data_IF_454829284593
#
_entry.id   IF_454829284593
#
_cell.length_a   1.000
_cell.length_b   1.000
_cell.length_c   1.000
_cell.angle_alpha   90.00
_cell.angle_beta   90.00
_cell.angle_gamma   90.00
#
_symmetry.space_group_name_H-M   'P 1'
#
loop_
_entity.id
_entity.type
_entity.pdbx_description
1 polymer ?
#
# COMPACT_ATOMS: atom_id res chain seq x y z
N UNK A 1 -10.52 -11.72 9.80
CA UNK A 1 -10.60 -11.96 8.95
C UNK A 1 -11.79 -13.05 8.14
N UNK A 2 -12.60 -12.93 7.57
CA UNK A 2 -13.55 -13.73 7.61
C UNK A 2 -13.37 -14.58 6.37
N UNK A 3 -14.05 -16.10 6.51
CA UNK A 3 -13.79 -17.05 5.52
C UNK A 3 -14.21 -16.62 4.04
N UNK A 4 -14.98 -16.22 3.66
CA UNK A 4 -15.70 -15.26 2.52
C UNK A 4 -14.47 -14.76 1.92
N UNK A 5 -13.71 -13.47 2.38
CA UNK A 5 -12.07 -13.03 2.25
C UNK A 5 -11.40 -13.54 1.77
N UNK A 6 -11.26 -14.73 2.61
CA UNK A 6 -9.92 -15.57 1.69
C UNK A 6 -10.22 -16.24 0.60
N UNK A 7 -11.81 -16.49 0.28
CA UNK A 7 -12.01 -17.65 -0.90
C UNK A 7 -11.83 -16.78 -1.89
N UNK A 8 -12.34 -15.06 -1.61
CA UNK A 8 -12.53 -14.25 -2.77
C UNK A 8 -11.02 -14.26 -3.44
N UNK A 9 -9.95 -13.84 -2.41
CA UNK A 9 -8.74 -13.75 -2.63
C UNK A 9 -8.10 -14.78 -3.24
N UNK A 10 -8.49 -15.84 -3.11
CA UNK A 10 -7.93 -17.27 -3.95
C UNK A 10 -8.31 -17.13 -5.04
N UNK A 11 -9.97 -16.67 -5.47
CA UNK A 11 -10.24 -17.09 -6.65
C UNK A 11 -9.66 -15.71 -7.74
N UNK A 12 -9.47 -14.75 -7.02
CA UNK A 12 -8.87 -13.54 -7.84
C UNK A 12 -7.80 -14.12 -8.34
N UNK A 13 -6.70 -14.65 -7.60
CA UNK A 13 -5.48 -15.03 -7.71
C UNK A 13 -5.15 -15.68 -9.06
N UNK A 14 -5.85 -16.86 -8.94
CA UNK A 14 -6.19 -18.16 -9.65
C UNK A 14 -6.84 -17.66 -11.45
N UNK A 15 -8.10 -16.76 -10.88
CA UNK A 15 -8.32 -15.96 -12.06
C UNK A 15 -6.81 -15.20 -13.27
N UNK A 16 -6.05 -14.61 -12.34
CA UNK A 16 -5.44 -13.65 -12.76
C UNK A 16 -4.42 -14.28 -13.17
N UNK A 17 -3.73 -15.88 -12.87
CA UNK A 17 -2.83 -16.71 -13.06
C UNK A 17 -2.98 -17.09 -14.52
N UNK A 18 -4.77 -17.61 -14.81
CA UNK A 18 -5.37 -17.95 -15.90
C UNK A 18 -5.38 -17.38 -16.99
N UNK A 19 -5.32 -16.03 -16.89
CA UNK A 19 -5.21 -14.64 -18.13
C UNK A 19 -4.47 -13.73 -17.79
N UNK A 20 -3.30 -14.32 -17.41
CA UNK A 20 -2.07 -13.50 -17.32
C UNK A 20 -2.17 -11.74 -17.27
N UNK A 21 -3.08 -11.87 -16.19
CA UNK A 21 -3.60 -10.31 -15.47
C UNK A 21 -2.52 -9.78 -14.52
N UNK A 22 -2.04 -8.59 -13.99
CA UNK A 22 -1.20 -8.33 -13.42
C UNK A 22 -2.11 -7.62 -12.05
N UNK A 23 -1.70 -7.72 -11.06
CA UNK A 23 -2.54 -7.50 -9.71
C UNK A 23 -1.67 -6.53 -9.03
N UNK A 24 -2.23 -5.18 -8.29
CA UNK A 24 -1.28 -4.44 -7.43
C UNK A 24 -2.24 -5.05 -6.01
N UNK A 25 -1.06 -5.53 -5.50
CA UNK A 25 -1.11 -5.48 -4.06
C UNK A 25 -1.59 -4.57 -3.24
N UNK A 26 -2.34 -5.12 -1.75
CA UNK A 26 -2.16 -4.03 -0.38
C UNK A 26 -1.88 -5.07 0.82
N UNK A 27 -1.50 -3.89 1.55
CA UNK A 27 -0.81 -4.48 2.93
C UNK A 27 0.31 -5.70 2.83
N UNK A 28 1.45 -5.40 2.40
CA UNK A 28 2.70 -6.24 2.70
C UNK A 28 1.84 -7.79 2.04
N UNK A 29 1.47 -8.29 0.76
CA UNK A 29 1.26 -9.25 0.09
C UNK A 29 2.54 -10.07 0.17
N UNK A 30 2.73 -10.84 0.16
CA UNK A 30 3.89 -11.84 -0.12
C UNK A 30 4.12 -12.17 -1.83
N UNK A 31 5.69 -11.35 -1.83
CA UNK A 31 6.27 -11.21 -3.67
C UNK A 31 6.20 -13.14 -3.84
N UNK A 32 6.69 -13.73 -2.94
CA UNK A 32 7.31 -14.67 -3.47
C UNK A 32 6.50 -15.99 -3.76
N UNK A 33 4.94 -15.75 -2.76
CA UNK A 33 3.95 -16.63 -3.10
C UNK A 33 3.03 -16.22 -4.68
N UNK A 34 3.12 -15.35 -5.01
CA UNK A 34 2.36 -14.17 -5.50
C UNK A 34 3.01 -13.56 -7.09
N UNK A 35 4.45 -14.12 -7.53
CA UNK A 35 5.66 -13.70 -8.08
C UNK A 35 5.03 -13.63 -9.59
N UNK A 36 3.98 -14.91 -10.12
CA UNK A 36 3.52 -14.82 -11.57
C UNK A 36 2.39 -13.45 -11.47
N UNK A 37 2.01 -12.91 -10.74
CA UNK A 37 0.09 -12.17 -10.87
C UNK A 37 0.57 -10.63 -9.99
N UNK A 38 1.71 -10.53 -9.37
CA UNK A 38 1.95 -9.21 -8.36
C UNK A 38 3.25 -8.67 -8.98
N UNK A 39 2.54 -7.39 -9.24
CA UNK A 39 3.59 -6.26 -10.03
C UNK A 39 4.03 -5.44 -8.95
N UNK A 40 3.30 -4.78 -8.04
CA UNK A 40 3.41 -3.92 -6.97
C UNK A 40 2.89 -4.49 -5.67
N UNK A 41 3.11 -3.85 -4.55
CA UNK A 41 1.96 -3.61 -3.41
C UNK A 41 1.91 -2.34 -2.95
N UNK A 42 0.96 -1.70 -2.75
CA UNK A 42 0.73 -0.45 -2.02
C UNK A 42 0.90 -0.69 -0.07
N UNK A 43 2.02 -0.57 0.43
CA UNK A 43 1.38 -1.04 1.90
C UNK A 43 1.46 0.55 3.03
N UNK A 44 0.82 -0.28 3.93
CA UNK A 44 0.38 1.02 4.75
C UNK A 44 1.49 0.71 6.20
N UNK A 45 2.28 1.43 6.45
CA UNK A 45 3.06 1.45 7.44
C UNK A 45 2.41 1.84 8.79
N UNK A 46 1.48 1.50 9.32
CA UNK A 46 0.27 1.96 10.49
C UNK A 46 1.13 1.64 11.43
N UNK A 47 1.96 0.23 11.75
CA UNK A 47 2.41 0.34 12.74
C UNK A 47 3.69 0.64 13.25
N UNK A 48 4.74 1.34 11.90
CA UNK A 48 5.64 1.58 12.15
C UNK A 48 5.43 3.37 12.63
N UNK A 49 4.15 3.94 12.56
CA UNK A 49 3.65 5.03 12.63
C UNK A 49 3.38 5.47 14.01
N UNK A 50 2.39 4.31 14.58
CA UNK A 50 2.07 3.83 16.09
C UNK A 50 3.14 3.93 16.51
N UNK A 51 4.41 3.03 16.39
CA UNK A 51 5.31 2.82 17.36
C UNK A 51 6.27 4.09 17.69
N UNK A 52 6.60 5.30 16.60
CA UNK A 52 7.12 6.18 16.35
C UNK A 52 5.91 6.97 17.40
N UNK A 53 4.61 7.42 16.97
CA UNK A 53 3.63 7.99 18.05
C UNK A 53 3.87 7.86 19.30
N UNK A 54 4.20 6.26 19.90
CA UNK A 54 3.87 6.15 21.27
C UNK A 54 5.41 6.56 21.75
N UNK A 55 6.30 6.28 20.99
CA UNK A 55 7.80 6.56 21.09
C UNK A 55 8.03 8.03 21.26
N UNK A 56 7.53 9.10 21.13
CA UNK A 56 7.38 10.18 21.05
C UNK A 56 6.47 10.98 21.70
N UNK A 57 5.79 10.03 22.35
CA UNK A 57 4.80 10.15 23.49
C UNK A 57 5.41 10.82 24.48
N UNK A 58 6.25 10.16 25.09
CA UNK A 58 6.88 10.88 25.99
C UNK A 58 5.96 11.42 27.45
N UNK A 59 5.11 10.61 28.11
CA UNK A 59 4.12 10.44 28.96
C UNK A 59 3.09 11.28 28.59
N UNK A 60 2.58 11.79 27.55
CA UNK A 60 1.70 12.24 27.09
C UNK A 60 0.45 11.19 26.85
N UNK A 61 -0.41 11.57 27.38
CA UNK A 61 -1.56 10.83 26.88
C UNK A 61 -2.71 11.54 25.79
N UNK A 62 -2.61 11.42 24.70
CA UNK A 62 -3.51 11.60 23.51
C UNK A 62 -4.88 10.97 24.24
N UNK A 63 -5.76 12.21 24.72
CA UNK A 63 -7.00 11.63 24.96
C UNK A 63 -8.14 12.50 24.10
N UNK A 64 -8.75 11.75 23.14
CA UNK A 64 -9.70 12.14 22.22
C UNK A 64 -9.15 12.93 21.24
N UNK A 65 -8.49 12.79 20.53
CA UNK A 65 -7.91 13.34 19.32
C UNK A 65 -7.90 12.54 18.47
N UNK A 66 -8.34 12.33 17.19
CA UNK A 66 -7.88 11.46 15.94
C UNK A 66 -7.11 12.31 15.53
N UNK A 67 -6.40 11.40 15.04
CA UNK A 67 -4.81 11.74 14.19
C UNK A 67 -5.45 10.73 12.95
N UNK A 68 -5.37 11.21 11.66
CA UNK A 68 -5.50 11.06 10.43
C UNK A 68 -4.01 10.76 9.81
N UNK A 69 -3.70 9.45 9.40
CA UNK A 69 -2.56 9.55 8.46
C UNK A 69 -2.79 9.04 7.43
N UNK A 70 -1.61 9.15 6.47
CA UNK A 70 -1.83 9.18 5.34
C UNK A 70 -0.34 8.94 4.02
N UNK A 71 -0.41 9.48 3.09
CA UNK A 71 0.62 9.64 2.38
C UNK A 71 1.13 10.69 2.81
N UNK A 72 1.03 11.40 3.43
CA UNK A 72 2.15 13.32 4.52
C UNK A 72 3.05 12.19 5.49
N UNK A 73 2.92 11.13 5.74
CA UNK A 73 3.56 10.75 7.09
C UNK A 73 4.34 9.60 6.33
N UNK A 74 4.91 9.36 5.25
CA UNK A 74 5.19 8.40 4.71
C UNK A 74 4.98 7.02 5.59
N UNK A 75 3.77 6.75 5.56
CA UNK A 75 2.72 5.84 6.00
C UNK A 75 2.48 5.03 4.98
N UNK A 76 2.74 5.69 3.68
CA UNK A 76 2.37 4.81 2.20
C UNK A 76 3.16 4.42 2.36
N UNK A 77 4.26 3.33 1.67
CA UNK A 77 4.98 3.22 0.30
C UNK A 77 4.16 1.75 -0.89
N UNK A 78 5.34 2.01 -1.94
CA UNK A 78 4.96 0.74 -2.99
C UNK A 78 6.04 0.51 -3.40
N UNK A 79 6.08 -0.97 -3.33
CA UNK A 79 6.45 -1.92 -2.74
C UNK A 79 6.44 -2.64 -4.75
N UNK A 80 7.93 -3.27 -5.31
CA UNK A 80 7.66 -3.33 -6.70
C UNK A 80 8.67 -4.98 -6.70
N UNK A 81 7.43 -6.10 -7.45
CA UNK A 81 7.83 -7.58 -7.34
C UNK A 81 9.29 -7.11 -7.92
N UNK A 82 10.06 -8.08 -7.37
CA UNK A 82 11.77 -8.35 -8.16
C UNK A 82 11.62 -8.93 -9.63
N UNK A 83 10.71 -9.99 -9.98
CA UNK A 83 10.35 -10.66 -11.50
C UNK A 83 9.88 -9.46 -12.48
N UNK A 84 8.80 -8.59 -11.95
CA UNK A 84 8.53 -7.60 -12.91
C UNK A 84 9.61 -6.35 -12.48
N UNK A 85 10.20 -5.60 -11.72
CA UNK A 85 11.04 -5.03 -11.71
C UNK A 85 11.52 -3.96 -12.56
N UNK A 86 12.57 -5.29 -13.61
CA UNK A 86 13.21 -5.05 -14.24
C UNK A 86 12.61 -4.60 -16.13
N UNK A 87 11.12 -4.79 -15.20
CA UNK A 87 10.19 -4.55 -16.94
C UNK A 87 9.33 -3.10 -16.43
N UNK A 88 9.03 -2.61 -15.00
CA UNK A 88 8.92 -1.14 -14.48
C UNK A 88 9.93 -0.51 -14.97
N UNK A 89 9.80 0.60 -15.83
CA UNK A 89 10.64 1.44 -16.35
C UNK A 89 11.26 2.66 -14.82
N UNK A 90 12.09 3.32 -14.78
CA UNK A 90 12.01 4.29 -13.90
C UNK A 90 11.31 5.35 -14.17
N UNK A 91 10.91 5.75 -15.18
CA UNK A 91 10.10 6.76 -15.97
C UNK A 91 8.73 6.34 -14.47
N UNK A 92 8.28 4.87 -14.97
CA UNK A 92 6.48 4.82 -13.70
C UNK A 92 6.92 4.78 -12.64
N UNK A 93 8.38 4.64 -11.90
CA UNK A 93 8.76 4.60 -10.61
C UNK A 93 8.73 5.98 -10.06
N UNK A 94 9.70 6.71 -10.96
CA UNK A 94 9.27 8.50 -10.68
C UNK A 94 8.07 9.06 -10.61
N UNK A 95 7.31 8.69 -11.79
CA UNK A 95 6.05 8.79 -11.95
C UNK A 95 5.36 8.84 -10.29
N UNK A 96 5.12 7.75 -9.96
CA UNK A 96 4.60 7.12 -8.84
C UNK A 96 5.05 8.07 -7.65
N UNK A 97 6.55 8.08 -7.28
CA UNK A 97 6.87 8.71 -6.15
C UNK A 97 6.67 10.03 -6.25
N UNK A 98 6.58 10.60 -7.24
CA UNK A 98 6.14 12.23 -7.95
C UNK A 98 4.57 12.73 -7.16
N UNK A 99 4.03 11.74 -7.42
CA UNK A 99 2.83 11.85 -7.56
C UNK A 99 2.48 11.58 -5.81
N UNK A 100 3.51 10.90 -4.88
CA UNK A 100 3.25 10.68 -3.41
C UNK A 100 3.85 11.45 -3.01
N UNK A 101 5.11 12.44 -3.52
CA UNK A 101 5.22 13.51 -3.00
C UNK A 101 3.96 14.85 -2.96
N UNK A 102 3.64 15.10 -4.62
CA UNK A 102 2.77 16.36 -4.76
C UNK A 102 1.42 15.66 -3.63
N UNK A 103 0.94 14.37 -3.20
CA UNK A 103 0.01 14.19 -2.20
C UNK A 103 0.45 14.84 -0.78
N UNK A 104 1.91 14.43 -0.62
CA UNK A 104 2.54 14.44 0.75
C UNK A 104 2.55 16.24 0.90
N UNK A 105 2.77 17.11 0.23
CA UNK A 105 2.13 18.22 -0.04
C UNK A 105 1.16 19.18 -0.01
N UNK A 106 0.18 18.54 -0.21
CA UNK A 106 -1.10 18.64 -0.64
C UNK A 106 -1.68 19.70 -2.04
N UNK A 107 -0.16 19.55 -2.63
CA UNK A 107 -0.73 19.75 -4.12
C UNK A 107 -1.47 18.76 -5.02
N UNK A 108 -1.71 17.85 -4.24
CA UNK A 108 -3.09 17.27 -5.21
C UNK A 108 -3.91 16.43 -3.81
N UNK A 109 -5.19 16.68 -3.66
CA UNK A 109 -6.34 16.46 -3.29
C UNK A 109 -7.01 14.92 -3.95
N UNK A 110 -6.51 14.07 -3.30
CA UNK A 110 -7.59 12.69 -3.21
C UNK A 110 -8.55 12.29 -2.96
N UNK A 111 -9.92 12.98 -3.88
CA UNK A 111 -11.18 12.53 -3.56
C UNK A 111 -11.00 11.46 -3.06
N UNK A 112 -11.61 11.31 -1.57
CA UNK A 112 -12.21 9.74 -0.93
C UNK A 112 -13.13 9.05 -1.65
N UNK A 113 -12.93 8.52 -3.00
CA UNK A 113 -13.52 7.60 -3.30
C UNK A 113 -13.58 6.02 -2.84
N UNK A 114 -13.78 5.70 -1.52
CA UNK A 114 -13.82 4.11 -0.73
C UNK A 114 -15.25 3.82 -1.93
N UNK A 115 -14.61 2.74 -2.87
CA UNK A 115 -15.58 1.33 -2.58
C UNK A 115 -14.98 0.60 -1.99
N UNK A 116 -15.77 -0.17 -0.99
CA UNK A 116 -15.92 -0.98 -0.63
C UNK A 116 -16.18 -2.53 -1.32
#
# INVERSE_FOLDING_TARGET
MSIWLRSFLGDVLALAKQHKIVLIGNDSMDFEKHKDVLIASVEFKAEDYIFKTIKNANDKIFNGTVQTIGANEDAIIVSYSPEFSSRITDSVKNSVNDLLKAIKHNEFDINRYLVW
#
